data_IF_419811072891
#
_entry.id   IF_419811072891
#
_cell.length_a   1.000
_cell.length_b   1.000
_cell.length_c   1.000
_cell.angle_alpha   90.00
_cell.angle_beta   90.00
_cell.angle_gamma   90.00
#
_symmetry.space_group_name_H-M   'P 1'
#
loop_
_entity.id
_entity.type
_entity.pdbx_description
1 polymer ?
#
# COMPACT_ATOMS: atom_id res chain seq x y z
N UNK A 1 42.37 7.34 -18.55
CA UNK A 1 42.16 6.37 -19.65
C UNK A 1 40.99 7.11 -20.14
N UNK A 2 40.88 7.21 -22.03
CA UNK A 2 40.70 7.29 -22.62
C UNK A 2 39.20 6.58 -23.51
N UNK A 3 37.77 7.35 -22.71
CA UNK A 3 36.88 6.46 -22.61
C UNK A 3 36.22 5.98 -23.59
N UNK A 4 37.12 4.61 -24.22
CA UNK A 4 37.35 3.97 -25.43
C UNK A 4 36.72 5.19 -26.98
N UNK A 5 37.39 6.14 -26.59
CA UNK A 5 37.78 7.36 -27.74
C UNK A 5 38.51 7.58 -28.04
N UNK A 6 39.03 7.53 -29.59
CA UNK A 6 40.41 7.72 -30.11
C UNK A 6 40.73 6.92 -30.85
N UNK A 7 42.14 6.58 -31.63
CA UNK A 7 42.62 5.26 -32.23
C UNK A 7 43.68 4.74 -31.10
N UNK A 8 43.52 2.97 -31.46
CA UNK A 8 44.53 2.64 -30.44
C UNK A 8 45.87 2.82 -30.45
N UNK A 9 46.09 3.29 -31.82
CA UNK A 9 47.87 3.53 -31.81
C UNK A 9 48.06 4.62 -32.82
N UNK A 10 48.61 5.63 -32.65
CA UNK A 10 48.82 6.68 -33.37
C UNK A 10 50.03 6.19 -34.55
N UNK A 11 50.53 4.90 -34.16
CA UNK A 11 51.36 4.50 -35.85
C UNK A 11 50.33 4.37 -36.88
N UNK A 12 51.09 4.85 -38.06
CA UNK A 12 50.72 4.58 -39.25
C UNK A 12 48.97 5.53 -39.70
N UNK A 13 48.38 5.85 -38.55
CA UNK A 13 47.62 6.86 -38.68
C UNK A 13 48.10 8.52 -39.62
N UNK A 14 49.21 8.65 -39.38
CA UNK A 14 49.99 9.95 -40.24
C UNK A 14 49.40 11.19 -38.88
N UNK A 15 48.96 11.04 -37.81
CA UNK A 15 48.45 11.98 -36.87
C UNK A 15 49.20 11.72 -35.98
N UNK A 16 48.89 12.80 -34.71
CA UNK A 16 50.19 12.66 -33.50
C UNK A 16 48.98 12.04 -32.63
N UNK A 17 48.13 11.32 -32.86
CA UNK A 17 47.18 10.79 -32.01
C UNK A 17 46.38 11.48 -31.01
N UNK A 18 46.60 12.99 -30.91
CA UNK A 18 45.78 14.07 -30.50
C UNK A 18 44.58 13.81 -30.44
N UNK A 19 43.35 13.61 -29.54
CA UNK A 19 42.44 13.57 -29.27
C UNK A 19 41.75 14.85 -27.80
N UNK A 20 41.02 15.50 -28.70
CA UNK A 20 40.12 16.68 -28.32
C UNK A 20 38.38 16.04 -28.41
N UNK A 21 37.65 16.60 -27.30
CA UNK A 21 36.19 16.60 -26.94
C UNK A 21 35.86 17.69 -27.77
N UNK A 22 34.72 17.38 -28.55
CA UNK A 22 33.92 18.31 -28.73
C UNK A 22 33.03 19.33 -28.14
N UNK A 23 33.45 20.62 -28.80
CA UNK A 23 32.61 20.91 -27.88
C UNK A 23 31.21 21.65 -27.86
N UNK A 24 30.79 21.23 -28.78
CA UNK A 24 29.38 21.10 -29.35
C UNK A 24 28.41 20.08 -28.63
N UNK A 25 29.62 19.31 -27.87
CA UNK A 25 28.84 18.11 -27.02
C UNK A 25 28.25 18.50 -25.72
N UNK A 26 27.55 18.91 -25.40
CA UNK A 26 26.31 19.22 -24.62
C UNK A 26 26.30 18.02 -23.83
N UNK A 27 26.85 18.33 -22.31
CA UNK A 27 26.51 17.39 -21.55
C UNK A 27 25.06 17.29 -20.86
N UNK A 28 24.45 15.92 -21.20
CA UNK A 28 22.93 16.36 -20.73
C UNK A 28 22.73 16.59 -19.13
N UNK A 29 22.16 17.59 -18.73
CA UNK A 29 21.66 18.33 -17.43
C UNK A 29 21.50 16.71 -16.75
N UNK A 30 21.76 16.95 -15.44
CA UNK A 30 21.15 15.56 -14.43
C UNK A 30 19.80 16.03 -13.91
N UNK A 31 19.16 15.42 -14.41
CA UNK A 31 17.40 15.57 -14.64
C UNK A 31 16.91 15.68 -13.74
N UNK A 32 17.43 16.11 -12.02
CA UNK A 32 16.90 16.43 -10.91
C UNK A 32 15.81 17.25 -10.88
N UNK A 33 15.42 17.92 -11.64
CA UNK A 33 14.04 18.40 -11.95
C UNK A 33 12.82 17.38 -12.07
N UNK A 34 13.20 16.70 -12.60
CA UNK A 34 12.08 15.06 -12.89
C UNK A 34 12.00 14.41 -11.54
N UNK A 35 13.12 14.58 -10.23
CA UNK A 35 12.79 14.06 -8.91
C UNK A 35 11.63 14.83 -8.81
N UNK A 36 9.98 14.46 -8.76
CA UNK A 36 8.78 14.92 -8.50
C UNK A 36 9.32 14.94 -6.43
N UNK A 37 9.39 16.24 -6.16
CA UNK A 37 9.53 16.07 -4.86
C UNK A 37 8.50 14.46 -3.67
N UNK A 38 9.27 13.90 -2.90
CA UNK A 38 8.31 12.58 -2.71
C UNK A 38 6.92 12.97 -2.01
N UNK A 39 6.90 14.66 -1.32
CA UNK A 39 5.47 14.96 -0.80
C UNK A 39 4.53 15.20 -2.32
N UNK A 40 4.92 14.74 -3.54
CA UNK A 40 3.70 14.42 -4.43
C UNK A 40 3.34 13.13 -4.13
N UNK A 41 3.15 12.38 -3.67
CA UNK A 41 2.85 10.32 -3.21
C UNK A 41 1.51 11.41 -2.36
N UNK A 42 1.80 12.52 -1.72
CA UNK A 42 0.52 13.18 -1.32
C UNK A 42 -0.40 14.13 -1.64
N UNK A 43 -0.58 13.95 -2.98
CA UNK A 43 -1.08 14.52 -4.02
C UNK A 43 -2.82 14.16 -3.52
N UNK A 44 -3.07 14.20 -1.73
CA UNK A 44 -4.71 14.21 -1.85
C UNK A 44 -5.42 14.56 -3.05
N UNK A 45 -5.68 13.20 -3.44
CA UNK A 45 -7.77 13.87 -3.97
C UNK A 45 -8.11 15.02 -3.50
N UNK A 46 -8.24 15.79 -4.13
CA UNK A 46 -8.93 17.21 -3.39
C UNK A 46 -10.52 16.68 -3.38
N UNK A 47 -10.39 17.17 -2.40
CA UNK A 47 -11.97 16.51 -1.59
C UNK A 47 -12.89 17.27 -2.39
N UNK A 48 -14.40 16.97 -2.55
CA UNK A 48 -15.33 17.71 -3.48
C UNK A 48 -15.66 18.58 -2.35
N UNK A 49 -15.94 19.67 -2.87
CA UNK A 49 -16.63 20.77 -2.01
C UNK A 49 -18.42 20.89 -2.11
N UNK A 50 -19.14 20.60 -0.98
CA UNK A 50 -20.41 20.67 -0.44
C UNK A 50 -20.65 21.38 -1.39
N UNK A 51 -20.63 23.04 -0.92
CA UNK A 51 -21.13 24.00 -1.79
C UNK A 51 -21.27 24.18 -3.40
N UNK A 52 -20.55 23.65 -3.47
CA UNK A 52 -20.47 23.61 -5.25
C UNK A 52 -21.22 22.53 -5.59
N UNK A 53 -21.29 21.45 -5.10
CA UNK A 53 -22.20 20.20 -5.36
C UNK A 53 -23.91 20.42 -5.05
N UNK A 54 -23.92 21.10 -3.99
CA UNK A 54 -25.42 21.88 -4.13
C UNK A 54 -25.84 23.40 -4.91
N UNK A 55 -24.69 24.06 -5.11
CA UNK A 55 -25.10 25.16 -6.26
C UNK A 55 -25.64 24.39 -7.71
N UNK A 56 -24.94 23.04 -7.81
CA UNK A 56 -24.70 22.37 -9.35
C UNK A 56 -26.13 21.52 -9.01
N UNK A 57 -26.39 21.14 -8.15
CA UNK A 57 -28.32 20.54 -7.60
C UNK A 57 -29.09 21.60 -7.86
N UNK A 58 -29.00 22.70 -6.99
CA UNK A 58 -30.10 24.21 -7.68
C UNK A 58 -30.13 24.23 -8.96
N UNK A 59 -28.59 24.13 -9.41
CA UNK A 59 -28.64 24.87 -10.44
C UNK A 59 -29.46 24.29 -11.86
N UNK A 60 -29.21 22.77 -11.66
CA UNK A 60 -30.56 21.66 -12.77
C UNK A 60 -31.47 22.12 -12.41
N UNK A 61 -32.06 22.10 -11.04
CA UNK A 61 -33.47 22.34 -10.54
C UNK A 61 -34.01 23.65 -11.59
N UNK A 62 -33.27 24.59 -11.44
CA UNK A 62 -33.81 25.83 -12.36
C UNK A 62 -33.51 25.66 -13.63
N UNK A 63 -32.55 25.23 -14.29
CA UNK A 63 -32.36 24.78 -15.61
C UNK A 63 -33.92 24.07 -16.26
N UNK A 64 -34.48 23.03 -15.18
CA UNK A 64 -35.38 22.25 -15.66
C UNK A 64 -36.84 23.38 -15.65
N UNK A 65 -36.65 24.21 -14.83
CA UNK A 65 -38.14 25.36 -14.27
C UNK A 65 -37.92 26.08 -15.82
N UNK A 66 -36.50 26.48 -16.39
CA UNK A 66 -36.66 27.33 -17.60
C UNK A 66 -36.94 26.03 -18.88
N UNK A 67 -36.71 25.26 -18.41
CA UNK A 67 -37.22 24.74 -19.87
C UNK A 67 -38.75 24.49 -20.14
N UNK A 68 -39.42 24.25 -18.80
CA UNK A 68 -40.95 24.47 -18.74
C UNK A 68 -41.13 25.50 -19.27
N UNK A 69 -40.87 26.91 -18.56
CA UNK A 69 -40.74 28.07 -18.91
C UNK A 69 -41.10 28.50 -20.39
N UNK A 70 -40.20 28.18 -21.27
CA UNK A 70 -39.73 28.15 -22.48
C UNK A 70 -41.06 27.27 -23.50
N UNK A 71 -41.29 26.00 -23.11
CA UNK A 71 -42.53 25.48 -23.50
C UNK A 71 -43.96 26.38 -23.19
N UNK A 72 -43.92 26.91 -22.04
CA UNK A 72 -45.49 27.39 -21.78
C UNK A 72 -45.52 28.49 -22.48
N UNK A 73 -44.49 29.64 -22.65
CA UNK A 73 -44.46 30.44 -23.79
C UNK A 73 -44.39 30.17 -25.21
N UNK A 74 -43.98 29.46 -25.62
CA UNK A 74 -44.41 28.21 -27.27
C UNK A 74 -46.10 28.29 -27.17
N UNK A 75 -46.49 27.94 -26.03
CA UNK A 75 -48.06 26.99 -26.17
C UNK A 75 -48.85 28.76 -26.27
N UNK A 76 -48.89 29.52 -26.10
CA UNK A 76 -48.79 31.10 -25.74
C UNK A 76 -49.97 31.08 -24.93
N UNK A 77 -49.22 30.63 -23.19
CA UNK A 77 -50.30 31.26 -21.99
C UNK A 77 -49.98 31.92 -21.01
N UNK A 78 -50.81 32.72 -20.62
CA UNK A 78 -50.60 33.89 -19.81
C UNK A 78 -49.50 33.93 -19.01
N UNK A 79 -48.72 34.53 -18.27
CA UNK A 79 -47.72 34.70 -17.67
C UNK A 79 -48.48 34.40 -16.06
N UNK A 80 -48.97 34.81 -15.55
CA UNK A 80 -49.01 33.96 -14.22
C UNK A 80 -49.65 33.00 -14.25
N UNK A 81 -50.13 32.53 -15.28
CA UNK A 81 -50.33 30.27 -15.21
C UNK A 81 -48.84 30.18 -15.71
N UNK A 82 -47.86 30.74 -16.44
CA UNK A 82 -46.45 30.28 -16.44
C UNK A 82 -45.83 30.22 -14.87
N UNK A 83 -46.03 31.77 -14.63
CA UNK A 83 -45.76 31.74 -12.94
C UNK A 83 -46.04 30.31 -12.18
N UNK A 84 -47.17 30.52 -11.73
CA UNK A 84 -47.62 29.55 -11.07
C UNK A 84 -47.61 27.60 -11.20
N UNK A 85 -47.14 27.30 -12.80
CA UNK A 85 -46.65 26.27 -12.92
C UNK A 85 -45.32 25.74 -12.63
N UNK A 86 -44.47 26.96 -12.85
CA UNK A 86 -43.19 27.32 -12.39
C UNK A 86 -42.78 27.06 -10.99
N UNK A 87 -43.62 27.56 -10.36
CA UNK A 87 -43.39 27.64 -8.62
C UNK A 87 -43.88 26.29 -8.16
N UNK A 88 -44.81 26.09 -8.89
CA UNK A 88 -45.24 24.16 -8.19
C UNK A 88 -44.23 23.75 -8.73
N UNK A 89 -43.35 23.16 -10.23
CA UNK A 89 -42.21 22.22 -10.62
C UNK A 89 -41.15 22.76 -9.32
N UNK A 90 -40.78 24.18 -9.43
CA UNK A 90 -39.88 24.45 -8.37
C UNK A 90 -39.48 23.62 -7.14
N UNK A 91 -41.07 23.92 -6.28
CA UNK A 91 -41.26 23.32 -4.89
C UNK A 91 -41.21 21.53 -5.27
N UNK A 92 -41.45 20.91 -6.12
CA UNK A 92 -41.56 19.84 -6.11
C UNK A 92 -40.16 19.06 -6.11
N UNK A 93 -39.68 19.78 -7.33
CA UNK A 93 -38.19 19.27 -7.32
C UNK A 93 -36.84 19.28 -6.30
N UNK A 94 -37.37 20.97 -5.83
CA UNK A 94 -36.50 20.50 -4.18
C UNK A 94 -37.01 19.46 -2.98
N UNK A 95 -38.24 19.22 -2.85
CA UNK A 95 -38.66 18.59 -2.08
C UNK A 95 -37.86 16.52 -2.51
N UNK A 96 -38.37 16.72 -3.83
CA UNK A 96 -37.46 15.30 -4.93
C UNK A 96 -36.21 15.61 -4.64
N UNK A 97 -35.44 16.35 -5.10
CA UNK A 97 -33.94 16.56 -4.56
C UNK A 97 -33.58 16.31 -2.87
N UNK A 98 -34.36 16.58 -1.79
CA UNK A 98 -34.13 16.79 -0.49
C UNK A 98 -34.67 15.50 -0.08
N UNK A 99 -35.66 15.00 -0.62
CA UNK A 99 -36.14 13.52 -0.14
C UNK A 99 -35.10 12.17 -0.73
N UNK A 100 -35.02 12.69 -2.02
CA UNK A 100 -33.76 11.34 -2.87
C UNK A 100 -32.62 11.20 -1.97
N UNK A 101 -32.44 12.34 -0.82
CA UNK A 101 -30.93 12.54 0.10
C UNK A 101 -30.22 10.88 -0.29
N UNK A 102 -29.21 11.43 -0.73
CA UNK A 102 -27.87 10.06 0.00
C UNK A 102 -28.40 8.62 -0.61
N UNK A 103 -29.64 8.14 -1.18
CA UNK A 103 -29.75 7.01 -1.26
C UNK A 103 -29.52 6.56 -2.59
N UNK A 104 -29.89 7.29 -3.72
CA UNK A 104 -29.84 7.19 -5.25
C UNK A 104 -29.15 8.41 -5.41
N UNK A 105 -27.47 7.76 -5.84
CA UNK A 105 -26.28 8.54 -6.50
C UNK A 105 -26.95 9.48 -7.61
N UNK A 106 -27.27 10.53 -7.73
CA UNK A 106 -27.67 12.04 -8.36
C UNK A 106 -28.33 11.24 -9.89
N UNK A 107 -30.02 11.40 -9.78
CA UNK A 107 -30.64 11.83 -10.73
C UNK A 107 -30.84 12.89 -11.50
N UNK A 108 -29.16 13.11 -11.67
CA UNK A 108 -28.95 14.06 -13.18
C UNK A 108 -28.51 13.79 -14.04
N UNK A 109 -28.38 14.37 -14.90
CA UNK A 109 -28.74 13.54 -16.44
C UNK A 109 -27.09 13.04 -16.67
N UNK A 110 -27.05 11.95 -16.23
CA UNK A 110 -25.84 11.16 -15.76
C UNK A 110 -25.90 9.84 -15.57
N UNK A 111 -27.13 9.45 -15.28
CA UNK A 111 -27.45 8.17 -14.65
C UNK A 111 -26.03 7.22 -14.34
N UNK A 112 -26.12 7.06 -12.84
CA UNK A 112 -25.81 5.84 -12.33
C UNK A 112 -24.16 5.51 -12.75
N UNK A 113 -23.55 6.11 -12.39
CA UNK A 113 -22.16 5.98 -11.50
C UNK A 113 -20.84 5.86 -12.75
N UNK A 114 -21.25 6.04 -13.86
CA UNK A 114 -19.74 6.61 -14.97
C UNK A 114 -19.54 7.72 -14.74
N UNK A 115 -18.62 7.74 -14.09
CA UNK A 115 -17.13 9.22 -14.52
C UNK A 115 -17.20 9.42 -15.80
N UNK A 116 -17.08 8.44 -16.88
CA UNK A 116 -16.93 8.54 -18.21
C UNK A 116 -18.00 9.33 -18.70
N UNK A 117 -19.85 9.79 -18.11
CA UNK A 117 -20.75 10.41 -18.53
C UNK A 117 -20.21 11.69 -17.91
N UNK A 118 -19.51 12.30 -17.02
CA UNK A 118 -19.64 14.01 -16.40
C UNK A 118 -18.39 14.37 -17.55
N UNK A 119 -18.74 15.38 -17.78
CA UNK A 119 -17.63 16.41 -18.53
C UNK A 119 -16.70 16.93 -17.56
N UNK A 120 -15.54 17.25 -18.51
CA UNK A 120 -14.25 17.82 -17.73
C UNK A 120 -14.21 18.59 -16.71
N UNK A 121 -14.91 19.52 -17.10
CA UNK A 121 -15.02 20.53 -15.86
C UNK A 121 -16.01 20.00 -15.07
N UNK A 122 -16.48 19.38 -14.64
CA UNK A 122 -17.30 18.67 -13.34
C UNK A 122 -16.37 18.26 -12.91
N UNK A 123 -15.34 19.01 -12.11
CA UNK A 123 -14.16 18.15 -11.38
C UNK A 123 -14.64 17.84 -9.69
N UNK A 124 -15.56 18.57 -9.43
CA UNK A 124 -15.97 17.89 -7.94
C UNK A 124 -16.87 16.75 -8.10
N UNK A 125 -17.71 16.75 -9.22
CA UNK A 125 -18.64 15.39 -9.01
C UNK A 125 -18.01 14.31 -9.65
N UNK A 126 -16.72 14.66 -10.57
CA UNK A 126 -15.78 13.31 -10.89
C UNK A 126 -15.02 12.91 -9.56
N UNK A 127 -14.68 14.02 -8.79
CA UNK A 127 -13.97 13.78 -7.56
C UNK A 127 -14.60 13.03 -6.82
N UNK A 128 -16.14 13.38 -6.16
CA UNK A 128 -16.98 12.08 -5.73
C UNK A 128 -17.24 11.29 -6.06
N UNK A 129 -17.42 11.14 -7.86
CA UNK A 129 -17.88 9.44 -8.25
C UNK A 129 -16.47 8.65 -7.99
N UNK A 130 -15.76 9.73 -7.97
CA UNK A 130 -13.89 9.04 -8.00
C UNK A 130 -13.82 8.26 -6.42
N UNK A 131 -14.17 8.97 -5.71
CA UNK A 131 -14.35 8.41 -4.14
C UNK A 131 -15.35 7.54 -3.48
N UNK A 132 -16.80 7.42 -4.59
CA UNK A 132 -17.17 6.72 -4.54
C UNK A 132 -17.33 4.93 -4.39
N UNK A 133 -16.54 4.59 -6.51
CA UNK A 133 -15.91 4.02 -6.65
C UNK A 133 -14.95 3.49 -5.78
N UNK A 134 -13.97 4.30 -5.96
CA UNK A 134 -12.72 3.70 -4.86
C UNK A 134 -13.10 2.95 -3.55
N UNK A 135 -14.19 3.39 -2.69
CA UNK A 135 -14.70 2.92 -1.80
C UNK A 135 -15.65 1.68 -1.96
N UNK A 136 -16.41 1.37 -2.85
CA UNK A 136 -16.88 0.53 -3.60
C UNK A 136 -15.73 -0.78 -3.90
N UNK A 137 -14.69 -0.39 -4.57
CA UNK A 137 -13.57 -1.43 -5.05
C UNK A 137 -12.85 -1.86 -3.41
N UNK A 138 -12.96 -0.62 -2.65
CA UNK A 138 -11.98 -1.35 -1.30
C UNK A 138 -13.07 -2.08 -0.85
N UNK A 139 -14.31 -1.95 -0.93
CA UNK A 139 -15.39 -3.08 -0.30
C UNK A 139 -15.04 -4.49 -0.92
N UNK A 140 -15.33 -4.05 -2.38
CA UNK A 140 -15.10 -5.28 -3.02
C UNK A 140 -13.90 -6.36 -2.57
N UNK A 141 -12.60 -5.45 -2.61
CA UNK A 141 -10.98 -6.12 -2.43
C UNK A 141 -11.23 -6.40 -0.83
N UNK A 142 -12.58 -6.56 -0.14
CA UNK A 142 -12.25 -6.81 1.47
C UNK A 142 -10.83 -6.19 2.08
N UNK A 143 -10.85 -4.71 1.82
CA UNK A 143 -9.80 -4.01 2.87
C UNK A 143 -10.33 -3.28 3.43
N UNK A 144 -10.38 -3.33 4.61
CA UNK A 144 -10.78 -2.47 6.31
C UNK A 144 -10.69 -0.93 5.86
N UNK A 145 -11.78 -0.38 6.50
CA UNK A 145 -12.14 1.04 5.97
C UNK A 145 -10.65 1.87 7.17
N UNK A 146 -9.78 1.34 8.24
CA UNK A 146 -8.46 1.57 8.43
C UNK A 146 -7.24 0.80 7.99
N UNK A 147 -7.60 0.66 6.96
CA UNK A 147 -6.25 -0.22 6.40
C UNK A 147 -5.28 0.86 6.33
N UNK A 148 -3.92 0.66 6.76
CA UNK A 148 -2.96 1.25 6.97
C UNK A 148 -1.56 1.19 5.96
N UNK A 149 -1.24 1.78 5.06
CA UNK A 149 0.00 0.85 4.16
C UNK A 149 0.81 0.93 5.00
N UNK A 150 1.36 -0.65 4.94
CA UNK A 150 2.69 -0.69 5.36
C UNK A 150 2.14 -1.30 6.27
N UNK A 151 0.79 -1.30 6.66
CA UNK A 151 0.27 -2.66 8.58
C UNK A 151 0.52 -3.69 7.91
N UNK A 152 0.60 -3.80 6.96
CA UNK A 152 0.13 -5.89 6.06
C UNK A 152 1.68 -6.29 6.50
N UNK A 153 2.73 -5.62 6.48
CA UNK A 153 4.00 -5.66 6.15
C UNK A 153 4.61 -5.72 7.61
N UNK A 154 4.70 -4.40 8.41
CA UNK A 154 4.81 -4.68 9.76
C UNK A 154 4.43 -6.22 10.69
N UNK A 155 3.17 -6.27 10.30
CA UNK A 155 2.23 -7.76 10.98
C UNK A 155 3.09 -8.56 10.62
N UNK A 156 3.76 -8.83 9.26
CA UNK A 156 4.20 -10.00 8.63
C UNK A 156 5.84 -9.84 9.18
N UNK A 157 6.43 -8.83 9.85
CA UNK A 157 7.71 -9.17 10.52
C UNK A 157 7.70 -9.54 12.06
N UNK A 158 6.54 -8.59 12.05
CA UNK A 158 5.85 -9.06 13.87
C UNK A 158 5.52 -10.59 14.00
N UNK A 159 5.04 -11.43 13.11
CA UNK A 159 4.56 -12.71 13.47
C UNK A 159 6.20 -13.65 12.86
N UNK A 160 7.21 -13.21 12.19
CA UNK A 160 8.20 -13.97 12.00
C UNK A 160 9.28 -13.74 13.11
N UNK A 161 8.98 -12.38 13.76
CA UNK A 161 10.05 -12.07 15.04
C UNK A 161 9.38 -12.86 16.05
N UNK A 162 8.20 -13.47 16.69
CA UNK A 162 7.39 -13.95 17.43
C UNK A 162 7.53 -15.48 17.26
N UNK A 163 7.94 -15.94 15.97
CA UNK A 163 7.75 -17.07 15.68
C UNK A 163 9.27 -17.66 15.59
N UNK A 164 10.47 -16.87 15.78
CA UNK A 164 12.13 -16.45 16.21
C UNK A 164 11.89 -16.88 17.29
N UNK A 165 11.27 -15.82 18.02
CA UNK A 165 11.20 -15.97 19.76
C UNK A 165 10.68 -17.22 20.22
N UNK A 166 9.65 -17.88 20.00
CA UNK A 166 9.24 -18.70 20.13
C UNK A 166 9.93 -20.30 20.14
N UNK A 167 10.71 -20.44 18.77
CA UNK A 167 11.58 -20.94 18.32
C UNK A 167 13.23 -21.12 19.25
N UNK A 168 13.82 -19.59 19.60
CA UNK A 168 14.38 -19.83 20.17
C UNK A 168 13.91 -20.17 21.91
N UNK A 169 12.85 -20.10 22.39
CA UNK A 169 12.26 -20.74 23.68
C UNK A 169 12.02 -21.83 23.77
N UNK A 170 11.70 -22.45 22.55
CA UNK A 170 11.75 -23.96 22.57
C UNK A 170 13.92 -24.78 22.51
N UNK A 171 14.20 -24.21 21.79
CA UNK A 171 15.29 -24.56 21.77
C UNK A 171 16.49 -24.66 23.07
N UNK A 172 16.35 -23.52 23.53
CA UNK A 172 16.73 -23.11 25.15
C UNK A 172 15.98 -24.41 25.95
N UNK A 173 14.62 -24.46 25.87
CA UNK A 173 14.29 -25.38 26.94
C UNK A 173 14.81 -27.12 26.20
N UNK A 174 15.05 -27.07 25.13
CA UNK A 174 15.25 -28.66 24.78
C UNK A 174 16.73 -28.67 25.28
N UNK A 175 18.07 -27.45 24.72
CA UNK A 175 18.99 -27.85 25.61
C UNK A 175 19.12 -27.88 26.91
N UNK A 176 18.29 -27.14 27.63
CA UNK A 176 17.80 -27.32 29.11
C UNK A 176 17.39 -28.96 29.87
N UNK A 177 16.81 -29.50 28.96
CA UNK A 177 16.30 -30.54 29.35
C UNK A 177 17.43 -32.11 28.67
N UNK A 178 18.07 -31.54 28.01
CA UNK A 178 19.73 -32.17 27.04
C UNK A 178 20.75 -32.06 28.19
N UNK A 179 21.04 -31.27 29.15
CA UNK A 179 21.91 -31.25 29.87
C UNK A 179 22.07 -32.31 31.11
N UNK A 180 22.78 -33.79 30.92
CA UNK A 180 22.46 -34.95 31.78
C UNK A 180 22.93 -34.58 33.28
N UNK A 181 21.95 -34.87 33.72
CA UNK A 181 22.33 -35.21 35.37
C UNK A 181 23.82 -35.58 35.55
N UNK A 182 24.60 -34.47 35.99
CA UNK A 182 26.14 -34.18 36.04
C UNK A 182 26.45 -33.41 37.60
N UNK A 183 25.84 -33.91 38.47
CA UNK A 183 26.67 -34.22 40.31
C UNK A 183 25.79 -35.03 40.87
N UNK A 184 26.37 -35.92 40.87
CA UNK A 184 25.95 -37.01 42.62
C UNK A 184 27.20 -37.53 42.41
N UNK A 185 27.91 -37.26 42.66
CA UNK A 185 29.45 -37.67 43.11
C UNK A 185 29.39 -39.17 44.06
N UNK A 186 29.80 -40.36 43.21
CA UNK A 186 29.30 -41.23 44.05
C UNK A 186 30.52 -41.15 45.59
N UNK A 187 29.92 -41.63 46.57
CA UNK A 187 30.55 -41.09 47.94
C UNK A 187 31.68 -42.49 48.18
N UNK A 188 33.01 -41.91 48.27
CA UNK A 188 34.13 -42.93 48.38
C UNK A 188 34.29 -44.32 49.86
N UNK A 189 34.02 -45.44 49.49
CA UNK A 189 34.06 -46.41 51.17
C UNK A 189 35.48 -46.38 50.88
N UNK A 190 35.92 -46.20 52.50
CA UNK A 190 37.09 -46.54 52.91
C UNK A 190 37.43 -48.03 52.68
N UNK A 191 38.73 -48.96 52.59
CA UNK A 191 39.57 -49.98 52.44
C UNK A 191 38.99 -50.41 54.27
N UNK A 192 38.49 -51.72 54.66
CA UNK A 192 38.78 -52.07 55.82
C UNK A 192 39.72 -53.07 55.62
N UNK A 193 40.51 -53.14 56.36
CA UNK A 193 41.63 -53.53 56.97
C UNK A 193 41.41 -55.28 56.97
N UNK A 194 41.97 -55.72 56.31
CA UNK A 194 41.85 -57.47 56.40
C UNK A 194 43.07 -58.06 56.43
N UNK A 195 43.36 -58.58 57.62
CA UNK A 195 44.86 -59.30 58.02
C UNK A 195 45.54 -60.41 57.00
N UNK A 196 46.58 -60.75 56.49
CA UNK A 196 46.98 -62.01 55.74
C UNK A 196 47.80 -62.58 56.60
N UNK A 197 47.12 -63.59 56.57
CA UNK A 197 48.25 -64.96 57.53
C UNK A 197 48.61 -65.69 56.29
N UNK A 198 50.21 -65.54 56.78
CA UNK A 198 51.09 -66.31 55.87
C UNK A 198 50.35 -67.96 56.21
N UNK A 199 50.43 -68.87 54.84
CA UNK A 199 50.86 -69.89 55.35
C UNK A 199 51.10 -70.32 53.79
N UNK A 200 52.93 -70.93 53.69
CA UNK A 200 53.61 -71.04 52.68
C UNK A 200 53.19 -72.29 52.27
N UNK A 201 53.28 -72.76 50.94
CA UNK A 201 53.73 -74.36 50.76
C UNK A 201 54.08 -74.19 48.99
N UNK A 202 55.43 -74.97 49.14
CA UNK A 202 56.68 -75.16 47.78
C UNK A 202 55.93 -76.28 46.85
N UNK A 203 56.59 -75.84 45.53
CA UNK A 203 56.96 -77.00 44.77
C UNK A 203 55.71 -77.25 43.66
N UNK A 204 56.14 -77.42 42.31
CA UNK A 204 57.49 -77.56 41.20
C UNK A 204 57.16 -78.17 40.02
N UNK A 205 57.77 -77.89 38.86
CA UNK A 205 57.51 -78.24 38.18
C UNK A 205 56.54 -78.17 37.07
N UNK A 206 56.56 -78.46 35.76
CA UNK A 206 57.77 -78.93 34.89
C UNK A 206 56.70 -79.17 33.49
N UNK A 207 57.07 -78.86 32.17
CA UNK A 207 56.97 -79.46 30.57
C UNK A 207 55.78 -79.52 30.26
N UNK A 208 56.15 -79.76 28.85
CA UNK A 208 54.94 -79.84 27.52
C UNK A 208 54.17 -80.88 27.82
N UNK A 209 52.83 -80.84 26.79
CA UNK A 209 52.89 -80.70 25.02
C UNK A 209 51.75 -79.86 25.22
#
# INVERSE_FOLDING_TARGET
MSSNVGLSTPRGSGTSGYVQRSAAFLKPRDNTANEKPLDFQSAQRRAPDAAILDHDRRRQIEVKVFELRDKLEDEGKDEDAIDEECDALRKKLVAESEGQGDRRGGVGSGGKGDVRRLKSHQVHEIARAKIQEDEKLRRALGIKKGYEEGSHWRKQEERKKEVEFRKAGEGEKRERSRSPRRSRSPVRRSPRSRSRSLESRSRSGSYSD
#
